data_IF_239136161884
#
_entry.id   IF_239136161884
#
_cell.length_a   1.000
_cell.length_b   1.000
_cell.length_c   1.000
_cell.angle_alpha   90.00
_cell.angle_beta   90.00
_cell.angle_gamma   90.00
#
_symmetry.space_group_name_H-M   'P 1'
#
loop_
_entity.id
_entity.type
_entity.pdbx_description
1 polymer ?
#
# COMPACT_ATOMS: atom_id res chain seq x y z
N UNK A 1 7.62 -0.61 19.49
CA UNK A 1 7.50 0.34 18.78
C UNK A 1 5.49 0.91 18.45
N UNK A 2 5.11 2.23 19.15
CA UNK A 2 3.63 2.14 18.81
C UNK A 2 4.29 2.95 17.19
N UNK A 3 3.92 1.75 16.33
CA UNK A 3 3.59 1.91 15.22
C UNK A 3 2.08 2.31 15.10
N UNK A 4 1.58 3.71 15.38
CA UNK A 4 0.94 4.44 14.91
C UNK A 4 0.14 4.23 13.43
N UNK A 5 -1.35 3.24 13.11
CA UNK A 5 -1.55 3.04 12.18
C UNK A 5 -1.62 3.59 10.35
N UNK A 6 -0.37 4.01 10.44
CA UNK A 6 -0.04 4.92 8.90
C UNK A 6 -0.56 3.86 7.80
N UNK A 7 -2.01 3.69 7.49
CA UNK A 7 -2.50 3.44 5.83
C UNK A 7 -1.53 4.28 4.83
N UNK A 8 -1.10 3.09 4.12
CA UNK A 8 0.10 3.86 2.71
C UNK A 8 -0.37 3.21 1.37
N UNK A 9 -0.48 3.86 0.17
CA UNK A 9 -1.02 3.76 -0.65
C UNK A 9 -0.02 2.59 -1.27
N UNK A 10 0.05 1.69 -2.16
CA UNK A 10 1.19 0.29 -3.00
C UNK A 10 2.22 1.12 -3.02
N UNK A 11 2.33 2.08 -3.69
CA UNK A 11 3.50 3.08 -4.91
C UNK A 11 4.40 3.35 -3.17
N UNK A 12 3.87 3.64 -1.92
CA UNK A 12 4.47 4.24 -1.05
C UNK A 12 5.08 3.37 0.27
N UNK A 13 4.26 2.12 0.05
CA UNK A 13 4.75 0.98 0.68
C UNK A 13 6.16 0.08 0.03
N UNK A 14 6.01 0.20 -1.47
CA UNK A 14 6.72 -0.27 -2.49
C UNK A 14 8.27 0.92 -2.47
N UNK A 15 7.74 1.72 -2.25
CA UNK A 15 9.45 2.95 -1.83
C UNK A 15 10.11 2.99 -0.67
N UNK A 16 9.03 3.08 0.42
CA UNK A 16 9.94 2.15 1.86
C UNK A 16 10.45 0.82 1.57
N UNK A 17 10.27 0.47 1.04
CA UNK A 17 10.97 -1.09 1.19
C UNK A 17 12.26 -1.00 0.02
N UNK A 18 12.20 0.34 -0.24
CA UNK A 18 13.57 0.51 -1.44
C UNK A 18 13.29 -0.52 -2.54
N UNK A 19 12.21 -0.98 -3.14
CA UNK A 19 11.52 -1.44 -4.21
C UNK A 19 11.49 -0.53 -5.92
N UNK A 20 12.26 -1.04 -6.69
CA UNK A 20 11.52 -0.53 -8.04
C UNK A 20 10.33 -0.89 -8.19
N UNK A 21 9.59 -0.60 -9.38
CA UNK A 21 8.08 -1.52 -9.73
C UNK A 21 8.79 -2.90 -10.18
N UNK A 22 10.05 -2.98 -10.69
CA UNK A 22 10.51 -3.93 -11.41
C UNK A 22 11.05 -4.96 -10.49
N UNK A 23 11.79 -4.66 -9.45
CA UNK A 23 12.13 -5.48 -8.49
C UNK A 23 11.42 -5.94 -7.44
N UNK A 24 9.71 -5.10 -7.55
CA UNK A 24 9.06 -5.72 -7.14
C UNK A 24 8.58 -6.68 -7.63
N UNK A 25 7.55 -6.24 -9.19
CA UNK A 25 7.00 -7.19 -9.54
C UNK A 25 7.94 -8.58 -9.60
N UNK A 26 9.26 -8.95 -9.77
CA UNK A 26 9.71 -10.04 -9.88
C UNK A 26 9.71 -10.77 -8.43
N UNK A 27 9.76 -9.61 -6.97
CA UNK A 27 9.39 -10.39 -5.89
C UNK A 27 7.75 -11.17 -5.82
N UNK A 28 7.40 -10.00 -6.53
CA UNK A 28 5.60 -11.23 -6.63
C UNK A 28 5.54 -12.25 -7.72
N UNK A 29 6.52 -12.27 -8.28
CA UNK A 29 6.62 -13.43 -9.76
C UNK A 29 5.49 -12.80 -10.99
N UNK A 30 5.47 -11.42 -10.90
CA UNK A 30 4.83 -11.16 -11.87
C UNK A 30 5.61 -9.85 -13.17
N UNK A 31 4.94 -10.01 -14.25
CA UNK A 31 5.35 -8.92 -15.15
C UNK A 31 5.67 -7.23 -14.30
N UNK A 32 6.34 -6.90 -14.62
CA UNK A 32 6.74 -5.30 -14.40
C UNK A 32 5.48 -4.86 -14.67
N UNK A 33 4.90 -4.84 -15.99
CA UNK A 33 3.31 -4.25 -16.21
C UNK A 33 2.61 -4.71 -15.76
N UNK A 34 1.97 -5.76 -15.31
CA UNK A 34 1.09 -6.33 -14.69
C UNK A 34 0.91 -5.22 -13.42
N UNK A 35 2.37 -5.28 -12.57
CA UNK A 35 2.65 -4.41 -11.43
C UNK A 35 2.38 -2.84 -11.25
N UNK A 36 2.59 -2.68 -12.45
CA UNK A 36 2.09 -0.77 -13.18
C UNK A 36 0.96 -1.05 -13.20
N UNK A 37 -0.08 -1.92 -13.85
CA UNK A 37 -1.23 -1.22 -13.53
C UNK A 37 -1.81 -1.56 -12.06
N UNK A 38 -1.09 -1.99 -12.03
CA UNK A 38 -1.67 -2.55 -10.16
C UNK A 38 -1.22 -1.21 -9.15
N UNK A 39 -0.24 -0.46 -9.61
CA UNK A 39 0.04 1.16 -8.66
C UNK A 39 -1.15 2.01 -9.28
N UNK A 40 -1.10 1.90 -10.44
CA UNK A 40 -2.16 2.81 -11.00
C UNK A 40 -3.70 2.38 -11.16
N UNK A 41 -4.03 1.45 -10.45
CA UNK A 41 -5.62 0.83 -10.80
C UNK A 41 -5.37 0.11 -9.48
N UNK A 42 -5.42 0.11 -8.56
CA UNK A 42 -4.95 -0.60 -7.52
C UNK A 42 -6.52 -1.34 -6.64
N UNK A 43 -8.13 -0.63 -7.30
CA UNK A 43 -8.72 -1.55 -7.16
C UNK A 43 -9.49 -2.46 -7.57
N UNK A 44 -8.69 -2.52 -8.95
CA UNK A 44 -8.86 -3.91 -9.74
C UNK A 44 -7.95 -5.21 -8.95
N UNK A 45 -7.35 -4.83 -7.86
CA UNK A 45 -6.54 -6.17 -7.22
C UNK A 45 -7.48 -7.07 -6.73
N UNK A 46 -7.11 -8.11 -7.17
CA UNK A 46 -7.92 -9.02 -6.32
C UNK A 46 -7.56 -9.22 -5.20
N UNK A 47 -8.44 -10.02 -4.44
CA UNK A 47 -8.56 -10.25 -2.60
C UNK A 47 -7.21 -10.95 -2.23
N UNK A 48 -6.93 -12.16 -3.44
CA UNK A 48 -5.68 -13.23 -3.31
C UNK A 48 -4.53 -12.00 -3.44
N UNK A 49 -4.37 -11.75 -4.66
CA UNK A 49 -3.43 -10.45 -5.03
C UNK A 49 -2.84 -9.59 -3.96
N UNK A 50 -4.08 -8.85 -3.18
CA UNK A 50 -3.75 -7.92 -2.23
C UNK A 50 -3.00 -9.06 -0.89
N UNK A 51 -3.57 -10.04 -0.61
CA UNK A 51 -3.13 -11.13 0.53
C UNK A 51 -1.74 -11.16 0.25
N UNK A 52 -1.13 -11.92 -1.42
CA UNK A 52 0.18 -11.73 -1.73
C UNK A 52 1.23 -10.57 -1.66
N UNK A 53 0.56 -8.96 -1.87
CA UNK A 53 1.70 -8.33 -1.73
C UNK A 53 1.23 -7.57 -0.56
N UNK A 54 0.85 -7.96 0.58
CA UNK A 54 0.97 -7.60 2.27
C UNK A 54 1.97 -8.18 2.45
N UNK A 55 2.11 -9.69 2.21
CA UNK A 55 2.78 -10.65 2.46
C UNK A 55 4.10 -10.77 2.13
N UNK A 56 4.28 -10.09 0.86
CA UNK A 56 5.58 -9.77 0.12
C UNK A 56 6.30 -8.06 0.86
N UNK A 57 5.10 -7.38 1.38
CA UNK A 57 5.53 -5.72 1.77
C UNK A 57 5.93 -6.57 3.42
N UNK A 58 5.95 -7.55 3.89
CA UNK A 58 5.73 -7.95 5.32
C UNK A 58 5.01 -6.73 5.82
N UNK A 59 3.47 -6.06 5.86
CA UNK A 59 2.37 -5.16 6.40
C UNK A 59 1.33 -6.14 6.41
N UNK A 60 0.19 -5.71 8.04
CA UNK A 60 -0.99 -5.96 7.61
C UNK A 60 -1.56 -5.37 6.13
N UNK A 61 -2.81 -5.93 5.63
CA UNK A 61 -3.42 -6.19 4.47
C UNK A 61 -4.30 -4.72 4.24
N UNK A 62 -4.75 -4.21 5.65
CA UNK A 62 -5.28 -3.10 6.17
C UNK A 62 -4.35 -2.00 6.10
N UNK A 63 -3.32 -1.84 6.34
CA UNK A 63 -2.25 -1.18 6.15
C UNK A 63 -2.02 -0.34 4.59
N UNK A 64 -2.28 -1.24 3.78
CA UNK A 64 -2.47 -0.77 2.32
C UNK A 64 -3.70 -0.26 1.56
N UNK A 65 -3.45 0.41 1.17
CA UNK A 65 -4.62 1.38 0.29
C UNK A 65 -4.80 1.19 -0.81
N UNK A 66 -6.02 0.07 -1.38
CA UNK A 66 -6.61 -0.48 -2.27
C UNK A 66 -7.40 0.06 -3.29
N UNK A 67 -7.50 1.90 -2.60
CA UNK A 67 -8.27 2.82 -3.47
C UNK A 67 -8.15 3.55 -4.58
N UNK A 68 -8.50 3.57 -5.61
CA UNK A 68 -8.28 4.51 -7.10
C UNK A 68 -8.34 5.57 -6.81
N UNK A 69 -9.75 6.05 -6.19
CA UNK A 69 -10.56 7.54 -5.92
C UNK A 69 -10.18 8.11 -4.64
N UNK A 70 -8.90 9.27 -4.60
CA UNK A 70 -8.80 10.08 -3.65
C UNK A 70 -9.25 10.36 -2.42
N UNK A 71 -10.64 10.84 -2.98
CA UNK A 71 -12.34 11.49 -2.71
C UNK A 71 -12.40 10.33 -1.32
N UNK A 72 -11.98 8.82 -1.06
CA UNK A 72 -12.39 8.21 -0.42
C UNK A 72 -11.12 8.20 0.87
N UNK A 73 -9.87 8.79 0.87
CA UNK A 73 -8.79 8.60 1.42
C UNK A 73 -9.30 9.38 2.98
N UNK A 74 -10.02 10.37 2.95
CA UNK A 74 -10.53 10.77 3.82
C UNK A 74 -11.00 9.62 5.27
N UNK A 75 -11.71 9.05 4.65
CA UNK A 75 -11.99 7.56 5.88
C UNK A 75 -11.45 6.62 6.05
N UNK A 76 -10.14 6.64 5.26
CA UNK A 76 -9.06 5.37 5.92
C UNK A 76 -7.90 6.21 6.06
N UNK A 77 -7.26 7.10 5.80
CA UNK A 77 -6.38 7.74 6.27
C UNK A 77 -6.88 8.35 7.96
N UNK A 78 -6.42 7.93 8.90
CA UNK A 78 -6.63 8.78 10.25
C UNK A 78 -5.33 9.69 10.34
N UNK A 79 -5.48 11.06 10.34
CA UNK A 79 -4.47 11.75 10.73
C UNK A 79 -4.94 12.34 12.32
N UNK A 80 -3.34 11.62 12.82
CA UNK A 80 -2.88 12.20 14.37
C UNK A 80 -3.37 13.48 14.63
N UNK A 81 -4.47 13.86 15.34
CA UNK A 81 -4.35 15.18 16.00
C UNK A 81 -3.31 15.32 16.71
N UNK A 82 -2.37 16.05 16.52
CA UNK A 82 -1.27 15.95 17.40
C UNK A 82 -1.75 16.73 18.86
N UNK A 83 -1.94 15.60 20.09
CA UNK A 83 -2.20 16.24 21.14
C UNK A 83 -1.51 17.01 21.72
N UNK A 84 -1.66 18.58 21.84
CA UNK A 84 -0.81 19.40 22.36
C UNK A 84 -1.07 19.62 23.61
N UNK A 85 -0.18 18.87 24.36
CA UNK A 85 0.66 18.96 25.81
C UNK A 85 0.54 20.12 25.95
N UNK A 86 -0.63 20.61 26.67
CA UNK A 86 -0.74 21.99 27.42
C UNK A 86 -0.51 21.99 28.89
#
# INVERSE_FOLDING_TARGET
MNDINRTLTLEEWRKRRRHTQETFAKALGISPSTYNIWENNPDMIRPKEAFRIAKTLEVSIDEIIFLKDKSYFKYVLVEEKEHQTT
#
